data_IF_884722382807
#
_entry.id   IF_884722382807
#
_cell.length_a   1.000
_cell.length_b   1.000
_cell.length_c   1.000
_cell.angle_alpha   90.00
_cell.angle_beta   90.00
_cell.angle_gamma   90.00
#
_symmetry.space_group_name_H-M   'P 1'
#
loop_
_entity.id
_entity.type
_entity.pdbx_description
1 polymer ?
#
# COMPACT_ATOMS: atom_id res chain seq x y z
N UNK A 1 -14.14 14.20 -1.79
CA UNK A 1 -14.15 14.08 -3.05
C UNK A 1 -12.46 14.07 -2.66
N UNK A 2 -12.24 12.82 -3.98
CA UNK A 2 -10.41 12.43 -4.17
C UNK A 2 -10.02 12.64 -5.19
N UNK A 3 -8.64 12.96 -5.68
CA UNK A 3 -8.37 12.90 -7.34
C UNK A 3 -6.75 12.62 -6.73
N UNK A 4 -5.95 12.18 -7.75
CA UNK A 4 -4.92 12.59 -8.23
C UNK A 4 -4.34 13.75 -8.39
N UNK A 5 -4.98 14.64 -8.92
CA UNK A 5 -4.41 16.28 -9.04
C UNK A 5 -4.99 17.43 -8.15
N UNK A 6 -4.63 18.17 -7.61
CA UNK A 6 -4.88 19.18 -7.71
C UNK A 6 -6.26 19.84 -8.01
N UNK A 7 -7.10 20.72 -7.64
CA UNK A 7 -8.75 21.25 -8.43
C UNK A 7 -8.18 22.16 -9.49
N UNK A 8 -7.25 23.12 -9.09
CA UNK A 8 -6.68 24.19 -9.85
C UNK A 8 -6.29 23.42 -10.85
N UNK A 9 -5.91 22.20 -11.29
CA UNK A 9 -5.32 21.73 -13.01
C UNK A 9 -6.67 21.02 -13.15
N UNK A 10 -7.53 21.32 -12.68
CA UNK A 10 -8.93 20.05 -13.66
C UNK A 10 -8.92 21.17 -14.82
N UNK A 11 -9.37 20.43 -15.76
CA UNK A 11 -10.44 21.43 -17.38
C UNK A 11 -11.97 21.84 -16.72
N UNK A 12 -12.31 22.40 -15.88
CA UNK A 12 -13.02 22.47 -15.40
C UNK A 12 -13.57 24.03 -16.57
N UNK A 13 -14.65 23.60 -17.13
CA UNK A 13 -15.15 24.79 -18.26
C UNK A 13 -16.31 25.65 -17.31
N UNK A 14 -16.71 25.39 -16.48
CA UNK A 14 -18.17 26.00 -15.66
C UNK A 14 -17.47 26.99 -14.59
N UNK A 15 -17.82 28.63 -14.89
CA UNK A 15 -16.98 29.06 -14.01
C UNK A 15 -17.20 28.74 -12.45
N UNK A 16 -18.96 28.56 -12.41
CA UNK A 16 -18.83 28.73 -10.98
C UNK A 16 -18.19 27.34 -10.41
N UNK A 17 -18.05 26.35 -10.77
CA UNK A 17 -17.62 25.02 -10.33
C UNK A 17 -15.98 25.24 -10.44
N UNK A 18 -15.62 25.88 -11.00
CA UNK A 18 -14.31 25.74 -11.27
C UNK A 18 -13.75 26.75 -9.58
N UNK A 19 -14.47 28.03 -9.65
CA UNK A 19 -14.61 28.64 -8.27
C UNK A 19 -14.50 28.00 -7.22
N UNK A 20 -15.70 26.95 -6.79
CA UNK A 20 -15.96 26.41 -5.76
C UNK A 20 -14.96 25.53 -6.00
N UNK A 21 -14.44 24.54 -6.74
CA UNK A 21 -13.21 23.54 -6.52
C UNK A 21 -11.85 24.20 -6.09
N UNK A 22 -11.80 25.56 -6.42
CA UNK A 22 -10.17 26.63 -5.74
C UNK A 22 -10.74 26.46 -4.83
N UNK A 23 -11.65 27.03 -4.08
CA UNK A 23 -12.13 27.58 -2.67
C UNK A 23 -12.02 26.18 -1.57
N UNK A 24 -12.08 24.94 -1.96
CA UNK A 24 -12.24 23.99 -1.43
C UNK A 24 -10.54 23.22 -0.55
N UNK A 25 -10.68 23.05 0.90
CA UNK A 25 -9.14 22.76 1.30
C UNK A 25 -8.72 21.85 0.49
N UNK A 26 -7.12 22.04 0.30
CA UNK A 26 -6.71 20.65 -0.37
C UNK A 26 -5.79 19.82 0.47
N UNK A 27 -5.79 18.55 0.66
CA UNK A 27 -4.64 17.92 1.56
C UNK A 27 -4.40 16.53 0.78
N UNK A 28 -2.90 16.45 0.53
CA UNK A 28 -2.38 15.67 -0.31
C UNK A 28 -1.69 14.60 0.61
N UNK A 29 -2.16 13.58 0.08
CA UNK A 29 -1.32 12.46 0.46
C UNK A 29 -0.34 11.96 -0.43
N UNK A 30 0.96 11.60 0.28
CA UNK A 30 1.84 11.34 -0.48
C UNK A 30 2.20 9.10 0.04
N UNK A 31 3.04 9.26 -0.59
CA UNK A 31 3.32 8.00 -0.66
C UNK A 31 4.02 7.67 1.15
N UNK A 32 3.85 6.75 1.43
CA UNK A 32 4.30 6.26 2.42
C UNK A 32 5.80 6.25 2.64
N UNK A 33 6.71 6.65 3.90
CA UNK A 33 7.34 7.04 4.15
C UNK A 33 8.27 5.14 4.70
N UNK A 34 9.28 5.01 4.95
CA UNK A 34 9.72 3.48 5.43
C UNK A 34 9.05 2.99 6.74
N UNK A 35 9.19 4.06 7.72
CA UNK A 35 8.28 3.83 9.26
C UNK A 35 7.25 3.25 8.88
N UNK A 36 6.09 4.71 7.96
CA UNK A 36 4.78 3.77 7.62
C UNK A 36 4.51 3.10 6.85
N UNK A 37 5.46 2.68 5.64
CA UNK A 37 5.34 1.35 5.46
C UNK A 37 5.11 0.18 5.92
N UNK A 38 6.25 0.09 7.05
CA UNK A 38 6.97 -0.79 7.68
C UNK A 38 5.22 -1.35 8.50
N UNK A 39 4.69 -0.15 9.22
CA UNK A 39 3.78 0.18 10.09
C UNK A 39 2.67 -0.49 9.45
N UNK A 40 2.26 0.03 8.05
CA UNK A 40 1.34 -0.36 7.22
C UNK A 40 1.40 -2.23 7.14
N UNK A 41 2.16 -3.09 6.64
CA UNK A 41 2.19 -4.25 6.60
C UNK A 41 2.31 -4.90 7.40
N UNK A 42 2.79 -4.60 8.82
CA UNK A 42 2.42 -5.14 9.80
C UNK A 42 0.66 -4.61 10.43
N UNK A 43 -0.08 -3.92 10.24
CA UNK A 43 -0.98 -3.59 10.41
C UNK A 43 -1.95 -4.30 9.36
N UNK A 44 -1.60 -4.25 8.17
CA UNK A 44 -2.52 -5.20 7.01
C UNK A 44 -2.35 -6.90 7.22
N UNK A 45 -1.11 -7.67 8.29
CA UNK A 45 -1.18 -8.63 8.56
C UNK A 45 -2.09 -8.61 9.54
N UNK A 46 -2.08 -7.94 10.52
CA UNK A 46 -2.78 -8.07 11.69
C UNK A 46 -3.92 -7.84 11.47
N UNK A 47 -5.10 -7.04 10.46
CA UNK A 47 -6.09 -7.22 9.86
C UNK A 47 -6.66 -8.53 9.64
N UNK A 48 -5.39 -9.58 9.08
CA UNK A 48 -5.86 -10.71 8.74
C UNK A 48 -5.75 -12.04 10.02
N UNK A 49 -5.53 -11.74 11.17
CA UNK A 49 -4.98 -12.19 12.59
C UNK A 49 -4.09 -12.67 12.32
N UNK A 50 -2.64 -12.34 11.37
CA UNK A 50 -1.50 -12.78 11.28
C UNK A 50 -0.60 -11.96 12.26
N UNK A 51 0.12 -12.45 12.79
CA UNK A 51 1.42 -11.75 13.48
C UNK A 51 2.51 -12.06 13.26
N UNK A 52 2.92 -11.67 11.69
CA UNK A 52 4.32 -11.53 11.42
C UNK A 52 5.65 -11.61 11.87
N UNK A 53 6.79 -11.95 11.86
CA UNK A 53 7.75 -11.49 12.64
C UNK A 53 8.35 -10.51 12.25
N UNK A 54 8.73 -9.53 12.93
CA UNK A 54 9.31 -8.19 12.66
C UNK A 54 10.38 -8.24 11.61
N UNK A 55 11.48 -9.28 11.73
CA UNK A 55 12.41 -9.47 10.37
C UNK A 55 11.54 -9.87 8.99
N UNK A 56 10.61 -10.32 9.17
CA UNK A 56 9.81 -10.31 7.77
C UNK A 56 9.45 -9.02 6.59
N UNK A 57 8.89 -8.06 7.78
CA UNK A 57 8.15 -6.64 7.78
C UNK A 57 9.52 -6.04 7.45
N UNK A 58 10.76 -6.54 8.11
CA UNK A 58 11.94 -5.39 7.64
C UNK A 58 12.70 -5.92 6.65
N UNK A 59 12.15 -7.05 6.09
CA UNK A 59 12.95 -7.52 4.64
C UNK A 59 11.79 -7.47 3.99
N UNK A 60 10.55 -7.68 4.09
CA UNK A 60 9.76 -7.06 2.31
C UNK A 60 9.71 -5.19 2.24
N UNK A 61 9.93 -4.36 3.44
CA UNK A 61 9.39 -2.96 3.11
C UNK A 61 10.54 -2.58 2.14
N UNK A 62 11.56 -2.71 1.92
CA UNK A 62 13.05 -2.04 1.25
C UNK A 62 12.76 -2.87 -0.57
N UNK A 63 12.17 -4.27 -1.05
CA UNK A 63 11.95 -5.07 -1.63
C UNK A 63 10.39 -4.74 -2.53
N UNK A 64 9.60 -3.99 -2.08
CA UNK A 64 8.36 -3.94 -2.71
C UNK A 64 8.62 -2.08 -3.14
N UNK A 65 7.18 -2.20 -4.37
CA UNK A 65 7.27 -0.56 -4.16
C UNK A 65 6.59 0.17 -3.02
N UNK A 66 7.30 1.64 -2.89
CA UNK A 66 7.22 2.56 -1.76
C UNK A 66 5.92 2.90 -2.04
N UNK A 67 5.07 2.08 -2.31
CA UNK A 67 3.37 2.42 -2.43
C UNK A 67 2.18 1.81 -1.44
N UNK A 68 0.89 2.35 -0.79
CA UNK A 68 -0.12 1.86 -0.47
C UNK A 68 -0.04 0.71 -0.93
N UNK A 69 -0.86 0.55 -2.42
CA UNK A 69 -0.93 -0.82 -3.13
C UNK A 69 -0.15 -1.96 -3.05
N UNK A 70 1.44 -1.56 -3.47
CA UNK A 70 2.60 -2.51 -3.22
C UNK A 70 2.44 -3.58 -1.64
N UNK A 71 1.99 -2.64 -0.63
CA UNK A 71 2.06 -3.05 0.74
C UNK A 71 0.65 -3.74 0.84
N UNK A 72 -0.33 -3.87 0.13
CA UNK A 72 -1.36 -4.82 0.10
C UNK A 72 -1.47 -5.49 -0.52
N UNK A 73 -0.45 -5.74 -1.66
CA UNK A 73 -0.82 -6.85 -2.95
C UNK A 73 0.46 -7.79 -2.20
N UNK A 74 1.46 -7.63 -1.76
CA UNK A 74 2.50 -8.30 -1.01
C UNK A 74 2.04 -8.87 0.01
N UNK A 75 1.15 -8.26 0.80
CA UNK A 75 0.31 -8.94 2.13
C UNK A 75 -0.64 -10.02 1.54
N UNK A 76 -1.43 -9.54 0.71
CA UNK A 76 -2.77 -10.56 -0.21
C UNK A 76 -2.23 -11.72 -0.88
N UNK A 77 -0.36 -11.52 -1.39
CA UNK A 77 -0.11 -12.79 -2.14
C UNK A 77 0.33 -13.73 -0.94
N UNK A 78 0.95 -12.81 -0.25
CA UNK A 78 1.48 -13.94 0.99
C UNK A 78 0.56 -14.62 1.72
N UNK A 79 -0.42 -14.35 2.50
CA UNK A 79 -1.85 -14.82 2.48
C UNK A 79 -2.21 -15.78 1.89
N UNK A 80 -2.44 -15.44 0.58
CA UNK A 80 -3.25 -16.66 -0.22
C UNK A 80 -1.83 -17.74 -0.94
N UNK A 81 -0.54 -17.11 -0.91
CA UNK A 81 0.53 -18.39 -1.11
C UNK A 81 0.29 -19.60 0.20
N UNK A 82 0.24 -18.77 1.71
CA UNK A 82 0.34 -19.63 2.64
C UNK A 82 -0.33 -20.35 2.89
N UNK A 83 -1.90 -20.03 2.70
CA UNK A 83 -2.81 -20.49 2.85
C UNK A 83 -3.02 -22.19 1.66
N UNK A 84 -2.77 -21.75 0.27
CA UNK A 84 -2.66 -22.54 -1.01
C UNK A 84 -1.65 -23.99 -0.76
N UNK A 85 -0.55 -23.65 -0.22
CA UNK A 85 0.63 -24.29 0.65
C UNK A 85 1.15 -24.71 1.66
N UNK A 86 -0.07 -24.75 2.47
CA UNK A 86 -0.48 -24.95 4.14
C UNK A 86 0.82 -24.46 4.85
N UNK A 87 1.46 -23.47 4.17
CA UNK A 87 2.76 -23.24 5.16
C UNK A 87 2.30 -21.78 5.77
N UNK A 88 3.52 -21.92 6.60
CA UNK A 88 3.38 -20.30 7.72
C UNK A 88 4.12 -19.40 6.82
N UNK A 89 3.82 -17.82 7.11
CA UNK A 89 4.34 -16.65 6.59
C UNK A 89 5.55 -16.54 6.87
N UNK A 90 6.61 -16.41 6.25
CA UNK A 90 7.55 -16.32 6.48
C UNK A 90 8.65 -16.25 5.64
N UNK A 91 10.38 -15.23 5.87
CA UNK A 91 11.13 -15.06 5.09
C UNK A 91 11.24 -15.44 3.62
N UNK A 92 11.46 -16.98 3.97
CA UNK A 92 11.40 -18.09 2.88
C UNK A 92 10.03 -18.23 1.84
N UNK A 93 9.11 -18.12 2.40
CA UNK A 93 7.70 -17.83 1.33
C UNK A 93 8.19 -16.78 0.57
N UNK A 94 8.52 -15.43 1.34
CA UNK A 94 8.21 -14.32 0.53
C UNK A 94 9.33 -14.20 -0.67
N UNK A 95 10.78 -14.64 0.16
CA UNK A 95 11.54 -14.53 -0.92
C UNK A 95 10.97 -15.87 -2.36
N UNK A 96 10.36 -16.98 -2.12
CA UNK A 96 9.62 -17.43 -3.12
C UNK A 96 9.09 -16.77 -4.03
N UNK A 97 8.18 -15.95 -3.80
CA UNK A 97 6.95 -15.21 -4.44
C UNK A 97 7.92 -13.89 -4.76
N UNK A 98 8.59 -13.30 -4.36
CA UNK A 98 9.39 -11.76 -4.55
C UNK A 98 10.50 -12.54 -6.20
N UNK A 99 11.26 -13.81 -6.08
CA UNK A 99 12.21 -14.36 -6.78
C UNK A 99 11.24 -14.66 -8.01
N UNK A 100 10.24 -14.75 -7.73
CA UNK A 100 9.13 -15.82 -9.12
C UNK A 100 8.08 -14.81 -9.10
N UNK A 101 7.79 -13.51 -9.54
CA UNK A 101 6.78 -12.69 -10.16
C UNK A 101 5.73 -13.70 -11.41
N UNK A 102 5.09 -13.81 -11.14
CA UNK A 102 3.75 -14.19 -11.81
C UNK A 102 3.58 -13.54 -13.05
#
# INVERSE_FOLDING_TARGET
>A
MTAQTAPGRWPIKLPDLASRMQAATVCTISDPDDALLQALIMKLFADRQISPRPELVSYLAPRIERSFAAAAAIVDRLDHAALDQRRKINIALARELLDNPD
#
